data_IF_588417363207
#
_entry.id   IF_588417363207
#
_cell.length_a   1.000
_cell.length_b   1.000
_cell.length_c   1.000
_cell.angle_alpha   90.00
_cell.angle_beta   90.00
_cell.angle_gamma   90.00
#
_symmetry.space_group_name_H-M   'P 1'
#
loop_
_entity.id
_entity.type
_entity.pdbx_description
1 polymer ?
#
# COMPACT_ATOMS: atom_id res chain seq x y z
N UNK A 1 -11.57 20.63 6.40
CA UNK A 1 -10.62 20.25 5.40
C UNK A 1 -11.17 18.45 5.94
N UNK A 2 -11.16 17.58 4.94
CA UNK A 2 -11.11 16.29 5.21
C UNK A 2 -9.77 15.28 5.88
N UNK A 3 -9.79 14.90 7.04
CA UNK A 3 -9.02 14.95 7.80
C UNK A 3 -8.29 13.16 6.69
N UNK A 4 -6.67 13.09 6.95
CA UNK A 4 -6.41 11.87 6.29
C UNK A 4 -4.67 11.76 7.48
N UNK A 5 -5.27 10.53 7.30
CA UNK A 5 -3.86 9.54 8.22
C UNK A 5 -3.06 9.00 7.01
N UNK A 6 -1.89 9.03 7.24
CA UNK A 6 -0.95 8.08 6.01
C UNK A 6 0.26 7.22 6.70
N UNK A 7 -0.46 6.15 5.88
CA UNK A 7 0.80 5.47 6.73
C UNK A 7 1.53 4.72 5.83
N UNK A 8 2.83 5.10 6.13
CA UNK A 8 4.10 4.60 5.16
C UNK A 8 4.51 4.00 5.52
N UNK A 9 5.98 3.07 4.87
CA UNK A 9 7.04 2.04 5.33
C UNK A 9 7.43 1.02 4.31
N UNK A 10 8.29 0.14 4.03
CA UNK A 10 8.86 -0.88 3.83
C UNK A 10 7.22 -2.28 3.27
N UNK A 11 7.76 -2.90 2.71
CA UNK A 11 6.97 -4.35 2.56
C UNK A 11 7.09 -5.15 4.20
N UNK A 12 5.65 -5.48 4.36
CA UNK A 12 6.30 -6.57 5.55
C UNK A 12 6.04 -5.91 6.81
N UNK A 13 5.71 -4.57 7.00
CA UNK A 13 5.66 -3.95 8.59
C UNK A 13 4.08 -3.86 9.33
N UNK A 14 3.34 -4.53 8.47
CA UNK A 14 1.81 -4.44 9.16
C UNK A 14 1.40 -3.37 8.61
N UNK A 15 1.40 -2.61 7.85
CA UNK A 15 0.85 -1.50 7.47
C UNK A 15 -0.86 -1.52 6.94
N UNK A 16 -1.13 -2.62 6.39
CA UNK A 16 -2.15 -3.14 5.74
C UNK A 16 -3.34 -3.32 6.95
N UNK A 17 -2.90 -4.33 8.09
CA UNK A 17 -3.44 -4.68 9.17
C UNK A 17 -4.14 -3.56 10.00
N UNK A 18 -2.83 -2.54 10.23
CA UNK A 18 -2.80 -1.16 11.47
C UNK A 18 -3.98 -0.43 10.80
N UNK A 19 -3.58 0.04 9.06
CA UNK A 19 -4.50 0.74 8.33
C UNK A 19 -6.31 0.50 8.62
N UNK A 20 -6.78 -0.94 8.50
CA UNK A 20 -7.79 -1.45 7.94
C UNK A 20 -8.31 -1.42 10.06
N UNK A 21 -7.39 -1.80 10.73
CA UNK A 21 -8.26 -1.57 12.23
C UNK A 21 -8.19 0.02 12.43
N UNK A 22 -7.35 0.54 12.40
CA UNK A 22 -7.60 2.52 12.73
C UNK A 22 -8.47 2.68 11.97
N UNK A 23 -8.86 2.32 10.49
CA UNK A 23 -9.87 3.16 9.46
C UNK A 23 -11.57 2.52 9.92
N UNK A 24 -11.29 1.61 10.56
CA UNK A 24 -12.58 0.87 11.21
C UNK A 24 -13.30 1.86 12.16
N UNK A 25 -11.38 1.53 13.34
CA UNK A 25 -12.19 2.71 14.78
C UNK A 25 -12.29 3.42 14.61
N UNK A 26 -12.00 4.82 13.71
CA UNK A 26 -12.37 5.84 13.46
C UNK A 26 -13.26 6.13 12.65
N UNK A 27 -14.14 4.87 11.87
CA UNK A 27 -14.96 5.22 11.04
C UNK A 27 -14.46 6.28 9.48
N UNK A 28 -13.34 5.88 9.33
CA UNK A 28 -13.47 6.43 8.49
C UNK A 28 -12.71 5.44 6.66
N UNK A 29 -12.61 5.95 5.76
CA UNK A 29 -12.14 5.17 3.96
C UNK A 29 -10.56 4.60 4.82
N UNK A 30 -10.44 3.36 4.02
CA UNK A 30 -9.26 2.92 3.85
C UNK A 30 -8.50 3.36 2.60
N UNK A 31 -7.30 3.52 2.15
CA UNK A 31 -7.00 3.48 0.79
C UNK A 31 -5.44 2.32 0.77
N UNK A 32 -5.49 1.19 0.09
CA UNK A 32 -4.02 0.75 -0.10
C UNK A 32 -3.33 1.01 -1.95
N UNK A 33 -3.01 2.07 -1.65
CA UNK A 33 -1.95 2.54 -2.52
C UNK A 33 -1.09 1.32 -3.58
N UNK A 34 -0.68 0.00 -2.37
CA UNK A 34 -0.10 -0.27 -3.16
C UNK A 34 -1.24 -1.74 -3.95
N UNK A 35 -2.61 -1.88 -3.18
CA UNK A 35 -3.99 -2.57 -4.30
C UNK A 35 -3.69 -2.01 -5.65
N UNK A 36 -3.98 0.04 -6.08
CA UNK A 36 -4.14 0.46 -7.28
C UNK A 36 -2.97 0.38 -7.93
N UNK A 37 -1.91 -0.21 -7.58
CA UNK A 37 -0.52 -0.11 -8.71
C UNK A 37 -0.83 -2.15 -9.00
N UNK A 38 -1.58 -2.91 -8.17
CA UNK A 38 -1.57 -3.83 -8.66
C UNK A 38 -2.94 -4.04 -9.54
N UNK A 39 -4.05 -3.30 -9.19
CA UNK A 39 -5.02 -3.71 -9.62
C UNK A 39 -4.90 -3.06 -11.24
N UNK A 40 -4.16 -1.60 -11.59
CA UNK A 40 -3.73 -1.26 -12.63
C UNK A 40 -2.69 -2.18 -13.54
N UNK A 41 -1.70 -2.78 -12.89
CA UNK A 41 -0.93 -4.06 -13.34
C UNK A 41 -1.75 -4.77 -13.80
N UNK A 42 -2.87 -6.02 -13.25
CA UNK A 42 -4.09 -7.01 -13.42
C UNK A 42 -5.10 -6.05 -14.77
N UNK A 43 -4.96 -4.86 -14.70
CA UNK A 43 -6.01 -4.31 -15.66
C UNK A 43 -5.23 -4.39 -17.47
N UNK A 44 -3.89 -3.74 -17.18
CA UNK A 44 -3.18 -3.22 -18.06
C UNK A 44 -2.45 -5.04 -19.07
N UNK A 45 -2.05 -6.01 -18.27
CA UNK A 45 -2.23 -7.79 -18.44
C UNK A 45 -3.08 -8.13 -19.12
N UNK A 46 -4.55 -7.80 -18.54
CA UNK A 46 -5.89 -8.26 -19.19
C UNK A 46 -5.92 -7.55 -20.59
N UNK A 47 -5.59 -6.54 -20.74
CA UNK A 47 -5.86 -5.68 -21.94
C UNK A 47 -4.92 -5.73 -23.45
N UNK A 48 -3.41 -6.20 -22.66
CA UNK A 48 -2.67 -6.80 -23.44
C UNK A 48 -1.37 -5.48 -23.84
N UNK A 49 -1.09 -4.85 -23.26
CA UNK A 49 -1.01 -3.42 -22.96
C UNK A 49 0.64 -3.30 -22.17
N UNK A 50 1.63 -3.22 -22.92
CA UNK A 50 2.85 -3.48 -22.83
C UNK A 50 3.64 -2.37 -22.03
N UNK A 51 4.71 -2.42 -21.53
CA UNK A 51 5.44 -1.41 -20.74
C UNK A 51 5.89 0.04 -21.69
N UNK A 52 5.92 -1.02 -22.89
CA UNK A 52 6.66 -0.16 -24.11
C UNK A 52 5.21 1.36 -24.93
N UNK A 53 4.01 0.92 -24.26
CA UNK A 53 3.33 1.61 -24.97
C UNK A 53 2.25 2.18 -23.94
N UNK A 54 3.57 3.64 -23.49
CA UNK A 54 3.17 4.32 -22.53
C UNK A 54 1.86 5.13 -22.47
N UNK A 55 1.45 5.75 -23.83
CA UNK A 55 0.21 6.18 -23.98
C UNK A 55 -0.97 5.42 -24.17
N UNK A 56 -1.31 4.11 -24.00
CA UNK A 56 -2.21 2.90 -23.61
C UNK A 56 -2.29 3.05 -22.26
N UNK A 57 -0.83 3.16 -21.58
CA UNK A 57 -1.43 2.64 -20.17
C UNK A 57 -1.32 3.88 -19.70
N UNK A 58 -1.19 5.15 -19.89
CA UNK A 58 -1.64 6.56 -19.16
C UNK A 58 -3.84 6.39 -19.45
N UNK A 59 -4.07 6.27 -20.92
CA UNK A 59 -5.21 6.57 -21.21
C UNK A 59 -5.86 5.06 -19.97
N UNK A 60 -5.19 3.64 -19.63
CA UNK A 60 -6.21 2.71 -19.15
C UNK A 60 -5.89 3.32 -17.28
N UNK A 61 -4.72 3.78 -17.00
CA UNK A 61 -4.79 4.53 -15.63
C UNK A 61 -5.80 5.75 -15.38
N UNK A 62 -6.08 6.40 -16.33
CA UNK A 62 -7.17 7.35 -16.19
C UNK A 62 -8.56 6.70 -16.00
N UNK A 63 -9.05 5.39 -16.87
CA UNK A 63 -10.34 5.22 -16.98
C UNK A 63 -10.65 4.16 -16.00
N UNK A 64 -9.53 3.66 -14.82
CA UNK A 64 -9.19 3.11 -13.87
C UNK A 64 -10.55 3.28 -12.99
N UNK A 65 -11.58 2.16 -12.79
CA UNK A 65 -12.42 2.50 -11.92
C UNK A 65 -12.56 1.10 -10.48
N UNK A 66 -11.77 1.73 -9.30
CA UNK A 66 -11.70 1.37 -8.38
C UNK A 66 -12.00 1.37 -7.26
N UNK A 67 -12.43 -0.06 -6.30
CA UNK A 67 -13.63 0.29 -5.49
C UNK A 67 -12.89 -1.00 -4.76
N UNK A 68 -12.65 -0.34 -3.24
CA UNK A 68 -12.56 -0.70 -1.89
C UNK A 68 -13.46 -0.98 -0.81
N UNK A 69 -13.78 -2.49 -0.73
CA UNK A 69 -14.77 -2.64 0.44
C UNK A 69 -14.26 -3.43 1.34
N UNK A 70 -15.06 -2.93 2.68
CA UNK A 70 -14.50 -3.81 4.12
C UNK A 70 -15.86 -4.94 4.46
N UNK A 71 -15.35 -5.82 4.24
CA UNK A 71 -16.17 -7.11 4.34
C UNK A 71 -16.71 -7.56 5.79
N UNK A 72 -16.03 -7.31 6.94
CA UNK A 72 -16.31 -7.61 8.11
C UNK A 72 -15.02 -6.53 9.30
N UNK A 73 -15.00 -7.26 10.23
CA UNK A 73 -14.34 -5.90 11.11
C UNK A 73 -12.87 -6.65 11.20
N UNK A 74 -12.63 -7.79 11.16
CA UNK A 74 -10.92 -8.23 10.66
C UNK A 74 -10.79 -8.73 9.42
N UNK A 75 -11.63 -8.71 8.46
CA UNK A 75 -11.20 -8.99 6.89
C UNK A 75 -10.19 -7.66 6.34
N UNK A 76 -9.49 -8.63 5.63
CA UNK A 76 -8.54 -7.38 4.23
C UNK A 76 -9.69 -6.96 3.62
N UNK A 77 -9.21 -5.51 3.01
CA UNK A 77 -10.02 -5.19 1.81
C UNK A 77 -10.29 -5.64 1.10
N UNK A 78 -11.04 -6.11 0.30
CA UNK A 78 -11.86 -6.24 -1.17
C UNK A 78 -11.23 -5.73 -2.14
N UNK A 79 -10.93 -5.62 -2.78
CA UNK A 79 -10.72 -4.73 -4.30
C UNK A 79 -11.28 -5.16 -5.60
N UNK A 80 -12.30 -4.53 -6.29
CA UNK A 80 -12.96 -4.65 -7.25
C UNK A 80 -12.55 -3.47 -8.43
N UNK A 81 -12.06 -4.32 -9.73
CA UNK A 81 -11.85 -3.36 -10.74
C UNK A 81 -13.14 -3.67 -11.86
N UNK A 82 -13.74 -2.76 -12.27
CA UNK A 82 -14.90 -2.89 -13.52
C UNK A 82 -15.96 -3.73 -12.19
N UNK A 83 -16.34 -3.39 -11.31
CA UNK A 83 -17.40 -4.39 -10.30
C UNK A 83 -16.90 -5.83 -10.44
N UNK A 84 -15.56 -5.78 -10.52
CA UNK A 84 -15.26 -7.75 -10.42
C UNK A 84 -14.29 -7.69 -9.39
N UNK A 85 -14.31 -8.69 -8.58
CA UNK A 85 -13.46 -9.21 -7.05
C UNK A 85 -12.23 -9.45 -7.94
N UNK A 86 -11.25 -8.68 -7.80
CA UNK A 86 -9.96 -8.94 -8.22
C UNK A 86 -8.91 -9.54 -6.97
N UNK A 87 -9.35 -9.48 -5.75
CA UNK A 87 -8.74 -9.40 -4.13
C UNK A 87 -8.01 -10.91 -3.99
N UNK A 88 -8.21 -11.94 -4.75
CA UNK A 88 -7.18 -13.03 -4.69
C UNK A 88 -6.34 -12.40 -5.79
N UNK A 89 -6.09 -12.13 -7.30
CA UNK A 89 -5.03 -11.67 -8.12
C UNK A 89 -4.22 -10.60 -7.64
N UNK A 90 -4.77 -9.88 -6.87
CA UNK A 90 -4.09 -8.49 -6.28
C UNK A 90 -2.36 -9.68 -5.72
N UNK A 91 -3.09 -10.47 -4.29
CA UNK A 91 -1.97 -11.02 -4.09
C UNK A 91 -0.56 -12.06 -4.38
N UNK A 92 -0.99 -12.23 -5.86
CA UNK A 92 0.00 -13.32 -6.35
C UNK A 92 1.50 -12.01 -6.44
N UNK A 93 2.74 -12.78 -6.50
CA UNK A 93 3.52 -12.58 -6.95
C UNK A 93 4.26 -11.37 -8.37
N UNK A 94 3.59 -12.25 -9.18
CA UNK A 94 3.63 -11.67 -10.31
C UNK A 94 2.79 -10.62 -10.53
N UNK A 95 1.80 -10.06 -10.26
CA UNK A 95 1.25 -9.15 -9.76
C UNK A 95 1.80 -7.72 -9.17
N UNK A 96 2.51 -8.16 -7.74
CA UNK A 96 3.14 -7.39 -7.55
C UNK A 96 4.37 -7.18 -7.72
N UNK A 97 4.98 -7.88 -8.76
CA UNK A 97 6.16 -7.72 -9.62
C UNK A 97 5.77 -6.59 -10.59
N UNK A 98 5.13 -6.84 -11.28
CA UNK A 98 4.47 -5.59 -12.24
C UNK A 98 4.36 -4.35 -11.65
N UNK A 99 3.01 -4.42 -10.96
CA UNK A 99 3.09 -3.28 -9.89
C UNK A 99 4.17 -2.52 -9.63
N UNK A 100 5.14 -3.07 -9.34
CA UNK A 100 6.60 -2.74 -8.61
C UNK A 100 7.15 -1.85 -9.83
N UNK A 101 7.83 -2.54 -11.01
CA UNK A 101 7.88 -1.62 -12.29
C UNK A 101 6.89 -0.93 -12.88
N UNK A 102 5.86 -1.04 -12.64
CA UNK A 102 5.00 0.24 -13.45
C UNK A 102 5.05 1.69 -12.26
N UNK A 103 5.02 1.30 -10.79
CA UNK A 103 5.33 2.51 -9.87
C UNK A 103 6.84 3.18 -10.09
N UNK A 104 7.85 2.87 -11.24
CA UNK A 104 8.75 3.54 -11.48
C UNK A 104 8.71 4.94 -13.06
N UNK A 105 7.58 4.43 -13.29
CA UNK A 105 7.00 5.10 -14.51
C UNK A 105 6.23 6.47 -14.32
N UNK A 106 7.24 7.93 -14.11
CA UNK A 106 6.60 8.90 -13.35
C UNK A 106 5.55 9.50 -14.25
N UNK A 107 5.14 9.64 -15.58
CA UNK A 107 3.76 9.91 -16.00
C UNK A 107 2.37 8.59 -15.39
N UNK A 108 3.17 7.67 -15.39
CA UNK A 108 1.67 7.08 -15.18
C UNK A 108 1.58 7.12 -13.29
N UNK A 109 2.50 7.93 -12.76
CA UNK A 109 2.65 7.48 -11.19
C UNK A 109 1.62 8.86 -11.12
N UNK A 110 2.04 9.89 -11.95
CA UNK A 110 1.00 11.41 -12.14
C UNK A 110 -0.37 10.72 -12.11
N UNK A 111 -1.08 10.13 -12.89
CA UNK A 111 -1.91 9.30 -12.86
C UNK A 111 -2.97 8.94 -11.81
N UNK A 112 -2.21 8.20 -11.51
CA UNK A 112 -2.48 7.29 -10.38
C UNK A 112 -2.42 7.83 -9.11
N UNK A 113 -1.51 9.18 -9.01
CA UNK A 113 -1.53 9.80 -7.86
C UNK A 113 -3.30 10.63 -7.65
N UNK A 114 -3.50 11.26 -9.20
CA UNK A 114 -5.24 12.02 -8.79
C UNK A 114 -6.37 10.82 -8.64
N UNK A 115 -5.93 9.48 -9.57
CA UNK A 115 -6.95 8.69 -8.67
C UNK A 115 -6.92 8.54 -7.45
N UNK A 116 -5.93 8.34 -6.56
CA UNK A 116 -5.57 8.32 -5.19
C UNK A 116 -6.05 9.37 -4.38
N UNK A 117 -5.99 10.56 -4.84
CA UNK A 117 -6.49 11.56 -4.08
C UNK A 117 -8.46 11.65 -3.70
N UNK A 118 -8.66 10.85 -5.16
CA UNK A 118 -10.42 10.95 -5.01
C UNK A 118 -10.56 9.98 -4.00
N UNK A 119 -9.91 8.87 -3.44
CA UNK A 119 -10.28 8.50 -2.20
C UNK A 119 -10.41 9.32 -0.43
N UNK A 120 -10.30 10.41 -0.68
CA UNK A 120 -10.38 11.67 0.47
C UNK A 120 -11.54 12.49 0.38
N UNK A 121 -12.65 11.49 1.10
CA UNK A 121 -14.20 11.58 1.68
C UNK A 121 -14.27 11.38 2.73
N UNK A 122 -15.07 12.49 3.59
CA UNK A 122 -15.70 12.68 4.68
C UNK A 122 -16.24 11.04 4.87
N UNK A 123 -15.95 10.70 6.27
CA UNK A 123 -15.36 11.51 7.49
C UNK A 123 -13.99 11.76 7.46
N UNK A 124 -12.96 10.58 6.94
CA UNK A 124 -11.63 11.15 6.83
C UNK A 124 -11.32 9.88 5.66
N UNK A 125 -9.78 9.59 6.10
CA UNK A 125 -9.20 8.89 5.38
C UNK A 125 -8.00 7.98 5.65
N UNK A 126 -7.59 6.68 5.83
CA UNK A 126 -6.71 6.00 6.41
C UNK A 126 -5.42 5.30 5.14
N UNK A 127 -4.55 6.27 4.54
CA UNK A 127 -3.74 5.66 3.48
C UNK A 127 -2.41 5.24 3.69
N UNK A 128 -2.48 3.55 2.96
CA UNK A 128 -1.44 2.43 3.40
C UNK A 128 -0.41 2.80 1.95
N UNK A 129 0.65 2.86 1.79
CA UNK A 129 1.62 2.79 1.01
C UNK A 129 2.92 2.94 1.23
N UNK A 130 3.98 4.37 0.57
CA UNK A 130 5.28 4.15 0.21
C UNK A 130 5.64 5.52 0.34
N UNK A 131 4.49 6.80 -0.09
CA UNK A 131 4.96 7.60 -0.47
C UNK A 131 3.37 9.07 -0.28
N UNK A 132 2.76 8.53 1.11
CA UNK A 132 1.07 8.95 1.18
C UNK A 132 1.76 10.18 1.57
N UNK A 133 2.58 10.39 2.94
CA UNK A 133 2.52 11.43 3.59
C UNK A 133 3.89 12.59 2.72
N UNK A 134 4.35 11.96 1.97
CA UNK A 134 5.58 12.95 1.50
C UNK A 134 4.71 13.41 0.07
N UNK A 135 3.97 12.73 -0.81
CA UNK A 135 3.52 12.88 -1.92
C UNK A 135 2.18 12.97 -2.82
N UNK A 136 1.66 11.80 -2.05
CA UNK A 136 0.26 11.58 -2.67
C UNK A 136 -0.55 13.47 -1.32
N UNK A 137 -0.53 13.21 -0.04
CA UNK A 137 -0.96 13.65 1.25
C UNK A 137 -0.09 14.60 1.73
N UNK A 138 0.76 15.59 1.04
CA UNK A 138 1.78 16.24 1.91
C UNK A 138 1.53 17.05 2.82
N UNK A 139 -0.22 17.71 2.52
CA UNK A 139 -0.66 17.96 4.19
C UNK A 139 -1.57 17.57 5.32
N UNK A 140 -1.42 16.43 4.98
CA UNK A 140 -1.95 15.22 5.85
C UNK A 140 -1.93 16.07 7.22
N UNK A 141 -3.15 15.96 8.25
CA UNK A 141 -2.53 16.32 9.62
C UNK A 141 -1.64 15.04 10.23
N UNK A 142 -2.68 14.08 10.08
CA UNK A 142 -1.42 12.58 10.92
C UNK A 142 -0.94 11.86 9.73
N UNK A 143 1.03 11.84 9.55
CA UNK A 143 1.72 11.16 9.07
C UNK A 143 2.21 10.06 10.13
N UNK A 144 2.26 8.63 9.61
CA UNK A 144 2.96 7.45 10.59
C UNK A 144 4.27 6.83 9.54
N UNK A 145 5.21 6.88 9.97
CA UNK A 145 6.29 5.89 8.99
C UNK A 145 6.73 5.01 9.78
N UNK A 146 6.38 3.27 9.48
CA UNK A 146 6.54 2.36 9.90
C UNK A 146 7.79 1.41 9.57
N UNK A 147 8.15 0.78 10.44
CA UNK A 147 10.02 0.65 10.14
C UNK A 147 9.77 -1.03 10.94
N UNK A 148 10.52 -1.52 10.55
CA UNK A 148 10.98 -3.16 10.92
C UNK A 148 12.27 -4.05 10.34
N UNK A 149 12.86 -4.45 11.11
CA UNK A 149 13.77 -5.71 10.77
C UNK A 149 12.98 -6.16 9.23
N UNK A 150 14.39 -6.37 8.61
CA UNK A 150 13.96 -6.80 7.26
C UNK A 150 13.98 -8.56 7.46
N UNK A 151 14.49 -9.01 8.63
CA UNK A 151 14.24 -10.33 8.98
C UNK A 151 13.21 -10.60 9.64
N UNK A 152 12.56 -9.90 10.64
CA UNK A 152 11.17 -10.19 10.81
C UNK A 152 9.86 -9.98 9.90
N UNK A 153 10.20 -9.15 8.83
CA UNK A 153 9.26 -8.62 7.91
C UNK A 153 9.27 -10.01 6.79
N UNK A 154 10.37 -10.71 6.87
CA UNK A 154 11.00 -11.82 6.12
C UNK A 154 9.78 -13.17 6.61
N UNK A 155 10.20 -13.38 7.85
CA UNK A 155 9.17 -13.93 8.80
C UNK A 155 7.64 -13.46 8.92
N UNK A 156 6.95 -12.20 8.94
CA UNK A 156 6.00 -12.12 8.80
C UNK A 156 5.27 -12.51 7.04
N UNK A 157 6.21 -12.27 6.50
CA UNK A 157 5.88 -12.54 5.03
C UNK A 157 6.28 -14.00 4.54
N UNK A 158 6.46 -14.83 4.96
CA UNK A 158 6.28 -16.48 4.88
C UNK A 158 5.53 -17.16 5.50
N UNK A 159 5.10 -16.02 6.57
CA UNK A 159 3.68 -16.59 7.98
C UNK A 159 2.35 -16.77 6.97
N UNK A 160 2.55 -15.52 5.99
CA UNK A 160 1.52 -14.80 5.13
C UNK A 160 0.93 -15.85 3.94
N UNK A 161 2.48 -16.22 3.54
CA UNK A 161 2.36 -17.27 2.36
C UNK A 161 2.06 -18.50 2.73
N UNK A 162 2.32 -19.02 3.82
CA UNK A 162 1.56 -20.44 4.53
C UNK A 162 0.64 -19.84 4.81
N UNK A 163 0.12 -19.63 5.49
CA UNK A 163 -1.29 -19.17 5.33
C UNK A 163 -2.39 -19.04 3.91
N UNK A 164 -2.03 -18.80 2.79
CA UNK A 164 -2.03 -18.54 1.80
C UNK A 164 -2.06 -20.02 0.86
N UNK A 165 -1.45 -21.18 1.47
CA UNK A 165 -1.10 -22.29 0.96
C UNK A 165 0.03 -22.52 -0.23
N UNK A 166 1.08 -21.45 0.51
CA UNK A 166 2.25 -21.34 -0.37
C UNK A 166 3.28 -22.30 0.36
N UNK A 167 4.32 -22.87 -0.17
CA UNK A 167 5.37 -23.24 0.60
C UNK A 167 6.51 -21.87 0.17
N UNK A 168 7.19 -21.95 1.27
CA UNK A 168 8.01 -20.74 0.96
C UNK A 168 9.23 -21.41 1.83
N UNK A 169 10.28 -20.78 1.52
CA UNK A 169 11.83 -20.30 1.96
C UNK A 169 12.54 -19.07 2.54
N UNK A 170 12.79 -19.12 3.83
CA UNK A 170 13.23 -17.60 4.59
C UNK A 170 14.32 -17.23 4.07
N UNK A 171 15.45 -17.87 3.81
CA UNK A 171 16.36 -16.66 3.25
C UNK A 171 16.57 -16.33 1.95
N UNK A 172 15.38 -17.45 0.94
CA UNK A 172 14.77 -16.71 -0.22
C UNK A 172 13.40 -15.66 -0.23
N UNK A 173 12.54 -15.49 0.68
CA UNK A 173 11.72 -14.12 1.29
C UNK A 173 12.76 -13.55 1.66
N UNK A 174 13.02 -13.65 2.17
CA UNK A 174 14.29 -12.40 3.00
C UNK A 174 15.04 -11.22 1.60
N UNK A 175 15.73 -12.18 0.63
CA UNK A 175 16.53 -11.75 -0.79
C UNK A 175 15.56 -10.96 -1.13
N UNK A 176 14.10 -11.46 -1.34
CA UNK A 176 13.25 -10.95 -2.21
C UNK A 176 12.55 -9.06 -1.33
N UNK A 177 12.18 -9.80 -0.07
CA UNK A 177 12.23 -8.40 0.96
C UNK A 177 13.32 -7.34 0.67
N UNK A 178 14.61 -7.71 0.52
CA UNK A 178 15.39 -6.52 0.57
C UNK A 178 15.78 -6.03 -0.80
N UNK A 179 15.71 -6.70 -1.95
CA UNK A 179 15.66 -6.64 -3.49
C UNK A 179 14.64 -5.40 -3.40
N UNK A 180 13.33 -5.81 -2.87
CA UNK A 180 12.73 -4.46 -2.96
C UNK A 180 12.78 -3.35 -1.98
N UNK A 181 13.06 -3.34 -0.69
CA UNK A 181 13.33 -2.40 -0.30
C UNK A 181 14.92 -1.44 -1.11
N UNK A 182 15.58 -1.69 -1.56
CA UNK A 182 16.23 -1.49 -2.69
C UNK A 182 15.82 -0.63 -3.46
N UNK A 183 14.50 -1.04 -4.59
CA UNK A 183 14.08 -0.82 -5.47
C UNK A 183 13.26 0.47 -4.96
N UNK A 184 12.13 0.07 -3.69
CA UNK A 184 11.74 1.49 -3.16
C UNK A 184 12.68 2.61 -2.89
N UNK A 185 13.61 2.25 -2.42
CA UNK A 185 14.28 3.60 -1.26
C UNK A 185 15.21 4.38 -2.46
N UNK A 186 15.45 3.63 -3.47
CA UNK A 186 16.56 3.99 -4.69
C UNK A 186 15.28 4.46 -5.70
N UNK A 187 14.13 5.05 -6.02
CA UNK A 187 13.19 5.42 -6.95
C UNK A 187 13.31 6.50 -7.20
N UNK A 188 14.24 6.97 -8.65
CA UNK A 188 14.38 8.44 -8.74
C UNK A 188 13.15 9.36 -8.46
N UNK A 189 11.41 8.84 -8.44
CA UNK A 189 10.23 9.46 -8.00
C UNK A 189 9.93 8.73 -6.97
N UNK A 190 9.44 9.69 -6.09
CA UNK A 190 8.94 9.20 -4.76
C UNK A 190 9.68 7.94 -4.22
N UNK A 191 11.36 8.14 -3.60
CA UNK A 191 11.53 7.58 -3.02
C UNK A 191 10.81 6.64 -1.45
N UNK A 192 10.97 5.75 -0.73
CA UNK A 192 10.27 5.21 0.45
C UNK A 192 11.64 6.02 1.48
N UNK A 193 10.99 7.40 2.20
CA UNK A 193 11.61 7.68 2.91
C UNK A 193 10.34 8.34 4.18
N UNK A 194 10.58 8.79 5.48
CA UNK A 194 9.37 9.45 6.46
C UNK A 194 9.75 10.78 5.67
N UNK A 195 8.55 11.47 5.96
CA UNK A 195 8.01 12.75 6.01
C UNK A 195 8.81 13.36 6.66
N UNK A 196 8.83 14.79 6.82
CA UNK A 196 9.37 15.54 7.85
C UNK A 196 8.63 15.37 9.57
N UNK A 197 7.91 15.46 9.30
CA UNK A 197 6.80 15.76 10.48
C UNK A 197 5.95 13.81 10.73
N UNK A 198 6.51 13.04 10.06
CA UNK A 198 6.19 11.83 10.48
C UNK A 198 6.54 11.61 12.08
N UNK A 199 5.77 10.66 12.35
CA UNK A 199 5.88 9.68 13.81
C UNK A 199 6.69 8.33 13.19
N UNK A 200 7.72 8.18 13.76
CA UNK A 200 8.39 6.90 13.12
C UNK A 200 8.10 5.56 14.34
N UNK A 201 7.51 4.89 14.31
CA UNK A 201 7.06 3.06 14.76
C UNK A 201 8.15 2.03 13.92
N UNK A 202 9.15 1.88 14.92
CA UNK A 202 9.76 0.46 15.04
C UNK A 202 8.98 -0.73 15.58
N UNK A 203 8.51 -1.79 14.26
CA UNK A 203 7.47 -2.41 14.96
C UNK A 203 7.89 -3.91 15.06
N UNK A 204 9.30 -4.06 14.88
CA UNK A 204 10.18 -5.37 15.12
C UNK A 204 9.86 -6.03 16.12
N UNK A 205 9.52 -5.24 17.58
CA UNK A 205 9.53 -6.40 18.80
C UNK A 205 7.62 -5.81 19.05
N UNK A 206 7.22 -4.88 18.13
CA UNK A 206 5.87 -4.73 19.07
C UNK A 206 4.60 -5.38 18.27
N UNK A 207 3.63 -6.05 19.26
CA UNK A 207 1.75 -6.34 18.72
C UNK A 207 1.11 -5.95 18.02
N UNK A 208 0.46 -6.03 17.10
CA UNK A 208 -0.61 -5.20 16.33
C UNK A 208 -1.00 -4.07 16.98
N UNK A 209 -1.65 -4.54 18.34
CA UNK A 209 -2.06 -3.42 19.24
C UNK A 209 -1.59 -2.14 19.81
N UNK A 210 -0.09 -2.63 19.55
CA UNK A 210 1.19 -1.79 20.79
C UNK A 210 1.16 -0.51 19.32
N UNK A 211 1.50 -1.01 17.98
CA UNK A 211 1.21 -0.68 17.49
C UNK A 211 0.19 0.51 16.73
N UNK A 212 -1.08 0.18 17.12
CA UNK A 212 -2.28 0.85 16.91
C UNK A 212 -2.52 1.67 17.81
N UNK A 213 -2.26 1.25 19.07
CA UNK A 213 -2.03 2.33 20.45
C UNK A 213 -1.24 3.32 19.98
N UNK A 214 -0.47 3.05 19.81
CA UNK A 214 0.99 4.65 19.47
C UNK A 214 0.80 4.84 17.84
N UNK A 215 -0.52 4.75 17.53
CA UNK A 215 -0.62 5.25 15.58
C UNK A 215 -2.14 6.70 16.27
N UNK A 216 -3.10 5.85 17.31
CA UNK A 216 -3.98 6.51 18.02
C UNK A 216 -3.65 7.71 18.78
N UNK A 217 -2.61 7.63 19.46
CA UNK A 217 -2.21 8.81 20.20
C UNK A 217 -1.82 9.96 19.56
N UNK A 218 -1.29 10.28 17.84
CA UNK A 218 -1.39 10.98 17.19
C UNK A 218 -2.49 11.68 16.78
N UNK A 219 -3.64 11.08 16.58
CA UNK A 219 -4.91 11.33 16.13
C UNK A 219 -6.24 11.69 17.28
N UNK A 220 -5.95 11.29 18.67
CA UNK A 220 -6.67 11.97 19.83
C UNK A 220 -5.93 13.23 20.38
N UNK A 221 -5.38 14.09 19.52
CA UNK A 221 -4.98 15.58 19.88
C UNK A 221 -5.40 16.39 19.40
#
# INVERSE_FOLDING_TARGET
>A
MIPVLTLDGPSGVGKGTVASIVAQKLNWHQLDSGAIYRAFAIAATDCGIGMDNLDGLLELASKLNLEFKSNSEHAPLSVYLDEVDITTKLRTEKTATLASKYAQLAPLRKVLIIKQKQFQKPPGLVADGRDMGTVVFPDAPFKVFLTADSEERARRRLKQLQVDGNTGNISHTLVKVRKRDERDKNRAHSPLKPAKDALIIDTTNLTIDEVISKVMTIIEV
#
